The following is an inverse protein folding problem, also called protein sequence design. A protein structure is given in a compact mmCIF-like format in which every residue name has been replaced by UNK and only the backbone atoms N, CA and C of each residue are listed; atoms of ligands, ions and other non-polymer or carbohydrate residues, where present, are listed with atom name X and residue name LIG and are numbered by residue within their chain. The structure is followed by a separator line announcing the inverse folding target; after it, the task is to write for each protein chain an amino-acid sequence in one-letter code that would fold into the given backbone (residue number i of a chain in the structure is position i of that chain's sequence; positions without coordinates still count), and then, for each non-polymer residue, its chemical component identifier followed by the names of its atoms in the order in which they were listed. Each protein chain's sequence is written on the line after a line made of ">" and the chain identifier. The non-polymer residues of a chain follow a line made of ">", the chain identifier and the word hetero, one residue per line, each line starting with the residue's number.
data_IF_720051099318
#
_entry.id   IF_720051099318
#
_cell.length_a   1.000
_cell.length_b   1.000
_cell.length_c   1.000
_cell.angle_alpha   90.00
_cell.angle_beta   90.00
_cell.angle_gamma   90.00
#
_symmetry.space_group_name_H-M   'P 1'
#
loop_
_entity.id
_entity.type
_entity.pdbx_description
1 polymer ?
#
# COMPACT_ATOMS: atom_id res chain seq x y z
N UNK A 1 -6.78 24.04 -0.12
CA UNK A 1 -7.81 24.73 0.41
C UNK A 1 -8.01 25.65 0.93
N UNK A 2 -7.63 26.41 2.39
CA UNK A 2 -7.33 27.30 2.70
C UNK A 2 -7.23 29.11 1.84
N UNK A 3 -6.74 28.78 0.37
CA UNK A 3 -7.02 29.72 -0.58
C UNK A 3 -7.84 30.09 -1.34
N UNK A 4 -8.77 29.50 -1.27
CA UNK A 4 -10.45 29.50 -1.38
C UNK A 4 -11.36 30.28 -0.62
N UNK A 5 -10.86 30.03 0.84
CA UNK A 5 -11.84 30.61 1.65
C UNK A 5 -11.08 31.40 3.16
N UNK A 6 -9.70 31.53 2.88
CA UNK A 6 -8.96 32.49 4.36
C UNK A 6 -8.55 33.86 3.38
N UNK A 7 -8.48 34.05 2.88
CA UNK A 7 -7.85 35.22 1.60
C UNK A 7 -6.64 35.28 2.33
N UNK A 8 -6.06 34.00 2.11
CA UNK A 8 -4.35 33.36 2.59
C UNK A 8 -4.13 33.84 4.16
N UNK A 9 -5.06 34.58 4.61
CA UNK A 9 -4.89 34.50 6.12
C UNK A 9 -5.45 33.95 7.20
N UNK A 10 -4.29 33.29 8.28
CA UNK A 10 -4.78 32.59 8.79
C UNK A 10 -4.22 33.34 10.39
N UNK A 11 -5.63 33.28 11.63
CA UNK A 11 -4.67 32.61 12.61
C UNK A 11 -4.79 32.02 13.51
N UNK A 12 -4.07 31.57 14.39
CA UNK A 12 -4.17 30.44 15.58
C UNK A 12 -4.90 30.98 16.70
N UNK A 13 -5.12 31.68 17.27
CA UNK A 13 -5.89 32.53 18.64
C UNK A 13 -7.18 31.45 19.11
N UNK A 14 -8.08 31.00 17.76
CA UNK A 14 -9.13 30.12 18.51
C UNK A 14 -8.58 28.43 18.29
N UNK A 15 -7.64 28.16 17.90
CA UNK A 15 -6.79 26.46 17.70
C UNK A 15 -6.62 26.03 19.73
N UNK A 16 -6.84 26.89 20.15
CA UNK A 16 -6.52 26.22 21.65
C UNK A 16 -8.02 25.68 22.25
N UNK A 17 -8.86 26.76 21.70
CA UNK A 17 -9.82 26.76 22.21
C UNK A 17 -10.96 25.32 21.86
N UNK A 18 -10.82 25.26 20.52
CA UNK A 18 -11.65 24.36 19.58
C UNK A 18 -10.95 22.77 19.58
N UNK A 19 -9.49 22.96 19.63
CA UNK A 19 -9.19 21.61 19.07
C UNK A 19 -7.82 21.49 20.19
N UNK A 20 -8.17 21.87 21.17
CA UNK A 20 -7.43 20.42 22.61
C UNK A 20 -6.91 19.57 22.28
N UNK A 21 -7.79 18.43 22.06
CA UNK A 21 -7.60 17.18 22.41
C UNK A 21 -6.95 17.29 20.92
N UNK A 22 -6.78 17.19 20.00
CA UNK A 22 -5.96 17.47 18.53
C UNK A 22 -4.22 17.72 18.78
N UNK A 23 -4.71 18.68 20.07
CA UNK A 23 -2.68 19.57 20.58
C UNK A 23 -2.33 18.32 21.13
N UNK A 24 -3.58 17.69 21.93
CA UNK A 24 -2.66 17.01 22.72
C UNK A 24 -2.18 15.70 21.87
N UNK A 25 -2.88 15.01 21.36
CA UNK A 25 -2.30 14.13 20.60
C UNK A 25 -0.97 14.20 19.66
N UNK A 26 -1.37 15.36 19.22
CA UNK A 26 0.13 15.81 18.53
C UNK A 26 1.43 15.75 19.08
N UNK A 27 1.06 16.76 20.43
CA UNK A 27 2.52 16.39 21.40
C UNK A 27 2.68 15.20 21.86
N UNK A 28 1.95 14.35 22.30
CA UNK A 28 2.14 12.73 22.47
C UNK A 28 2.82 12.20 21.10
N UNK A 29 3.12 12.38 20.07
CA UNK A 29 3.27 11.86 18.77
C UNK A 29 4.78 12.42 19.15
N UNK A 30 5.21 13.92 19.02
CA UNK A 30 6.06 14.23 19.00
C UNK A 30 6.84 14.17 20.12
N UNK A 31 6.11 13.84 21.61
CA UNK A 31 7.46 13.52 22.53
C UNK A 31 7.85 12.13 22.40
N UNK A 32 7.23 11.06 21.64
CA UNK A 32 7.99 10.06 21.06
C UNK A 32 8.78 9.61 20.33
N UNK A 33 9.05 10.90 19.44
CA UNK A 33 9.75 10.71 18.28
C UNK A 33 11.24 10.67 18.74
N UNK A 34 11.89 11.09 19.76
CA UNK A 34 13.16 11.34 19.78
C UNK A 34 13.75 10.45 20.46
N UNK A 35 12.93 8.89 21.36
CA UNK A 35 13.35 7.93 21.53
C UNK A 35 13.78 6.84 20.30
N UNK A 36 13.03 6.95 19.44
CA UNK A 36 13.33 6.31 18.18
C UNK A 36 14.33 6.78 17.22
N UNK A 37 15.05 8.06 17.52
CA UNK A 37 15.64 8.50 17.12
C UNK A 37 17.26 8.44 17.91
N UNK A 38 16.99 8.19 19.13
CA UNK A 38 17.76 7.96 19.85
C UNK A 38 18.57 6.55 20.28
N UNK A 39 16.98 5.29 19.64
CA UNK A 39 17.35 4.14 19.58
C UNK A 39 17.74 3.67 18.34
N UNK A 40 18.15 4.63 17.05
CA UNK A 40 18.60 4.13 15.50
C UNK A 40 17.39 3.32 15.09
N UNK A 41 16.28 4.25 15.13
CA UNK A 41 14.88 2.97 15.02
C UNK A 41 14.24 4.09 13.85
N UNK A 42 14.71 3.94 12.74
CA UNK A 42 14.21 5.55 11.60
C UNK A 42 13.12 5.04 10.78
N UNK A 43 13.19 3.79 10.63
CA UNK A 43 11.76 3.46 10.14
C UNK A 43 10.38 3.70 11.31
N UNK A 44 10.36 3.22 12.15
CA UNK A 44 9.76 3.20 13.70
C UNK A 44 9.34 4.53 13.63
N UNK A 45 10.75 5.91 13.71
CA UNK A 45 10.56 7.02 13.58
C UNK A 45 8.98 7.54 12.66
N UNK A 46 9.53 7.01 11.42
CA UNK A 46 8.81 7.72 10.43
C UNK A 46 7.53 7.82 10.12
N UNK A 47 7.12 6.11 10.70
CA UNK A 47 5.98 5.78 10.84
C UNK A 47 4.82 6.20 11.99
N UNK A 48 5.88 6.65 13.24
CA UNK A 48 5.37 7.33 14.20
C UNK A 48 4.82 8.96 13.75
N UNK A 49 5.97 9.28 13.00
CA UNK A 49 5.94 10.93 12.44
C UNK A 49 4.77 10.63 11.61
N UNK A 50 4.72 9.90 10.80
CA UNK A 50 3.38 10.00 9.80
C UNK A 50 1.68 9.85 10.64
N UNK A 51 1.49 9.50 11.53
CA UNK A 51 0.60 9.49 12.62
C UNK A 51 0.07 10.83 12.81
N UNK A 52 1.04 12.27 12.52
CA UNK A 52 0.39 13.55 12.51
C UNK A 52 0.11 13.70 11.42
N UNK A 53 0.26 13.48 10.33
CA UNK A 53 -0.45 13.36 8.87
C UNK A 53 -2.19 12.68 8.84
N UNK A 54 -2.01 11.36 9.59
CA UNK A 54 -3.18 10.75 9.82
C UNK A 54 -4.11 11.40 11.09
N UNK A 55 -3.72 11.96 11.89
CA UNK A 55 -4.61 13.34 12.75
C UNK A 55 -4.81 14.74 11.85
N UNK A 56 -3.99 15.26 11.35
CA UNK A 56 -4.58 16.23 10.61
C UNK A 56 -5.72 16.01 9.60
N UNK A 57 -5.46 14.52 8.86
CA UNK A 57 -6.05 14.15 7.88
C UNK A 57 -7.52 13.97 8.34
N UNK A 58 -8.12 13.58 9.64
CA UNK A 58 -8.81 13.36 10.75
C UNK A 58 -9.61 14.84 10.88
N UNK A 59 -9.19 15.69 11.23
CA UNK A 59 -9.28 17.06 11.81
C UNK A 59 -10.35 17.42 10.73
N UNK A 60 -9.62 17.10 9.42
CA UNK A 60 -10.40 18.00 7.99
C UNK A 60 -11.59 17.11 7.68
N UNK A 61 -11.29 15.76 8.00
CA UNK A 61 -12.70 15.03 7.75
C UNK A 61 -13.57 15.13 8.50
N UNK A 62 -13.54 15.33 9.79
CA UNK A 62 -14.73 15.20 11.10
C UNK A 62 -15.17 16.63 10.81
N UNK A 63 -13.97 18.20 11.26
CA UNK A 63 -14.31 19.16 11.29
C UNK A 63 -15.37 19.86 10.32
N UNK A 64 -15.20 19.18 8.66
CA UNK A 64 -15.44 19.20 7.14
C UNK A 64 -15.23 20.85 7.43
N UNK A 65 -14.08 21.47 6.99
CA UNK A 65 -14.35 23.39 6.98
C UNK A 65 -15.17 23.60 6.07
N UNK A 66 -15.52 23.10 4.89
CA UNK A 66 -16.23 23.49 3.83
C UNK A 66 -17.27 23.65 3.83
N UNK A 67 -17.91 23.06 4.73
CA UNK A 67 -19.29 22.50 5.65
C UNK A 67 -19.55 24.17 6.42
N UNK A 68 -18.50 24.28 7.29
CA UNK A 68 -18.65 25.34 8.10
C UNK A 68 -18.61 26.43 7.19
N UNK A 69 -17.65 26.91 6.83
CA UNK A 69 -17.77 28.04 5.90
C UNK A 69 -19.01 28.17 5.37
N UNK A 70 -19.71 27.28 4.42
CA UNK A 70 -21.40 27.99 3.88
C UNK A 70 -22.22 27.60 4.76
N UNK A 71 -22.17 27.47 6.16
CA UNK A 71 -22.84 27.90 7.71
C UNK A 71 -23.08 28.82 7.85
N UNK A 72 -21.89 29.89 7.19
CA UNK A 72 -21.12 31.24 8.13
C UNK A 72 -20.46 30.99 9.70
N UNK A 73 -19.90 29.63 9.55
CA UNK A 73 -19.32 29.32 11.06
C UNK A 73 -18.04 29.71 10.41
N UNK A 74 -17.30 30.60 10.23
CA UNK A 74 -16.18 30.82 9.55
C UNK A 74 -14.88 30.82 10.77
N UNK A 75 -15.05 31.54 11.92
CA UNK A 75 -13.86 31.32 12.86
C UNK A 75 -13.18 29.60 13.56
N UNK A 76 -14.93 28.79 13.42
CA UNK A 76 -14.59 27.52 13.18
C UNK A 76 -13.85 26.89 12.45
N UNK A 77 -14.30 27.44 10.98
CA UNK A 77 -13.73 26.74 9.87
C UNK A 77 -12.12 27.11 9.91
N UNK A 78 -11.78 28.72 10.23
CA UNK A 78 -10.57 29.35 10.35
C UNK A 78 -9.63 28.28 11.55
N UNK A 79 -9.77 28.26 12.85
CA UNK A 79 -9.23 27.56 13.29
C UNK A 79 -9.23 26.24 12.90
N UNK A 80 -9.81 25.23 12.44
CA UNK A 80 -9.79 23.69 11.68
C UNK A 80 -8.50 24.02 10.98
N UNK A 81 -8.32 24.96 10.01
CA UNK A 81 -7.29 24.87 8.86
C UNK A 81 -6.07 25.43 9.88
N UNK A 82 -6.17 26.15 10.72
CA UNK A 82 -4.78 26.66 11.59
C UNK A 82 -4.59 25.53 12.16
N UNK A 83 -4.84 24.57 13.22
CA UNK A 83 -4.94 23.39 13.43
C UNK A 83 -4.06 22.80 12.43
N UNK A 84 -4.29 21.97 11.49
CA UNK A 84 -3.77 21.34 10.38
C UNK A 84 -2.46 21.91 9.89
N UNK A 85 -2.65 23.53 9.91
CA UNK A 85 -1.30 24.03 8.86
C UNK A 85 -0.25 23.93 10.36
N UNK A 86 -0.60 24.07 11.50
CA UNK A 86 0.35 23.46 12.47
C UNK A 86 0.77 22.38 12.56
N UNK A 87 0.02 21.26 12.51
CA UNK A 87 0.35 19.59 12.41
C UNK A 87 1.54 19.75 10.88
N UNK A 88 1.18 20.25 9.99
CA UNK A 88 2.03 20.51 9.27
C UNK A 88 3.75 21.16 8.75
N UNK A 89 3.09 22.29 10.01
CA UNK A 89 4.11 22.55 9.98
C UNK A 89 5.47 22.10 11.26
N UNK A 90 5.40 21.36 12.44
CA UNK A 90 5.75 20.53 13.13
C UNK A 90 6.36 19.47 12.51
N UNK A 91 5.58 18.72 11.53
CA UNK A 91 5.75 17.30 10.78
C UNK A 91 6.76 17.68 9.79
N UNK A 92 6.75 19.14 9.15
CA UNK A 92 7.45 19.67 8.12
C UNK A 92 8.89 19.42 9.02
N UNK A 93 9.53 19.88 9.91
CA UNK A 93 10.27 20.71 11.00
C UNK A 93 11.29 19.13 11.20
N UNK A 94 10.53 18.38 11.91
CA UNK A 94 10.79 16.55 11.92
C UNK A 94 10.84 16.36 10.86
N UNK A 95 10.82 15.97 9.95
CA UNK A 95 10.76 15.69 8.71
C UNK A 95 11.55 16.10 7.84
N UNK A 96 12.29 16.96 8.04
CA UNK A 96 13.51 17.75 7.47
C UNK A 96 14.78 17.25 7.10
N UNK A 97 14.89 16.08 8.17
CA UNK A 97 16.14 15.10 7.92
C UNK A 97 15.81 14.33 6.83
N UNK A 98 15.21 13.89 6.82
CA UNK A 98 14.37 12.88 5.91
C UNK A 98 14.65 13.42 4.14
N UNK A 99 13.47 14.46 4.49
CA UNK A 99 12.82 14.75 3.00
C UNK A 99 12.88 16.61 2.99
N UNK A 100 14.25 16.84 2.84
CA UNK A 100 15.05 18.41 2.85
C UNK A 100 14.29 19.53 1.89
N UNK A 101 14.09 18.73 0.79
CA UNK A 101 13.37 19.35 -0.30
C UNK A 101 11.63 19.67 -0.28
N UNK A 102 11.29 18.79 -0.17
CA UNK A 102 9.96 18.56 0.12
C UNK A 102 9.29 19.14 1.55
N UNK A 103 9.78 19.08 2.42
CA UNK A 103 9.77 20.08 3.98
C UNK A 103 9.90 21.46 3.88
N UNK A 104 10.83 22.14 3.08
CA UNK A 104 11.30 23.49 2.39
C UNK A 104 10.20 24.22 1.97
N UNK A 105 9.22 23.13 0.55
CA UNK A 105 8.37 23.97 -0.16
C UNK A 105 6.92 23.52 1.16
N UNK A 106 7.11 22.98 2.24
CA UNK A 106 5.85 23.02 3.20
C UNK A 106 6.03 24.23 4.04
N UNK A 107 7.65 24.57 4.03
CA UNK A 107 7.86 25.79 5.19
C UNK A 107 7.81 27.32 4.39
N UNK A 108 7.77 27.22 3.03
CA UNK A 108 7.78 28.48 1.80
C UNK A 108 6.14 28.49 1.80
N UNK A 109 5.53 27.30 2.30
CA UNK A 109 4.27 27.72 1.96
C UNK A 109 3.38 28.13 3.20
N UNK A 110 3.82 27.62 4.15
CA UNK A 110 3.64 28.10 5.44
C UNK A 110 4.32 30.16 6.00
N UNK A 111 5.16 30.28 5.35
CA UNK A 111 6.32 31.61 5.55
C UNK A 111 6.78 30.92 6.39
N UNK A 112 7.66 29.97 6.50
CA UNK A 112 8.60 30.00 7.49
C UNK A 112 10.06 29.17 7.77
N UNK A 113 11.03 29.25 7.89
CA UNK A 113 11.97 28.80 7.86
C UNK A 113 12.02 27.77 8.58
N UNK A 114 12.64 26.35 8.40
CA UNK A 114 13.50 25.24 9.00
C UNK A 114 14.83 25.59 9.52
N UNK A 115 15.06 25.80 10.80
CA UNK A 115 15.81 26.16 11.71
C UNK A 115 15.70 26.09 13.30
N UNK A 116 16.89 26.46 13.88
CA UNK A 116 17.25 25.51 15.16
C UNK A 116 16.13 26.68 16.00
N UNK A 117 16.05 27.58 15.21
CA UNK A 117 14.30 28.59 16.43
C UNK A 117 13.38 27.82 16.14
N UNK A 118 13.38 27.99 14.68
CA UNK A 118 11.77 27.27 14.61
C UNK A 118 11.79 25.99 14.93
N UNK A 119 12.68 24.87 14.89
CA UNK A 119 12.68 23.64 16.08
C UNK A 119 12.49 23.97 17.68
N UNK A 120 13.07 24.75 18.45
CA UNK A 120 12.49 25.17 19.55
C UNK A 120 11.46 26.16 19.81
N UNK A 121 10.64 27.21 18.78
CA UNK A 121 9.82 27.45 19.09
C UNK A 121 8.29 26.64 19.07
N UNK A 122 8.66 25.52 17.52
CA UNK A 122 7.82 24.97 17.85
C UNK A 122 7.53 23.26 17.71
N UNK A 123 8.83 22.56 18.33
CA UNK A 123 8.64 21.87 19.04
C UNK A 123 9.06 21.79 20.52
N UNK A 124 10.53 22.16 20.74
CA UNK A 124 10.39 22.64 22.26
C UNK A 124 9.37 23.62 22.84
N UNK A 125 9.49 24.18 22.68
CA UNK A 125 8.36 25.34 23.19
C UNK A 125 6.91 25.13 22.88
N UNK A 126 6.56 23.89 22.08
CA UNK A 126 5.24 23.79 21.46
C UNK A 126 4.30 24.65 21.13
N UNK A 127 4.81 25.89 20.66
CA UNK A 127 4.31 27.37 19.99
C UNK A 127 3.14 27.27 18.78
N UNK A 128 2.10 27.90 18.25
CA UNK A 128 1.44 27.32 17.26
C UNK A 128 2.51 28.54 16.38
N UNK A 129 2.29 28.32 15.32
CA UNK A 129 2.59 29.48 14.16
C UNK A 129 1.86 30.76 14.03
N UNK A 130 2.34 32.11 14.53
CA UNK A 130 2.00 33.32 14.19
C UNK A 130 1.31 33.27 13.19
N UNK A 131 0.13 34.57 12.86
CA UNK A 131 -0.65 34.72 11.50
C UNK A 131 0.22 34.85 10.32
N UNK A 132 0.19 33.95 9.64
CA UNK A 132 0.43 33.68 8.55
C UNK A 132 0.02 33.84 6.97
N UNK A 133 0.78 33.79 5.94
CA UNK A 133 -0.08 33.73 4.28
C UNK A 133 0.39 32.59 4.15
N UNK A 134 -1.09 31.75 3.41
CA UNK A 134 -0.58 30.57 3.02
C UNK A 134 -0.61 30.85 1.25
N UNK A 135 0.79 30.22 0.45
CA UNK A 135 1.40 30.37 -0.88
C UNK A 135 0.41 29.02 -1.65
N UNK A 136 0.18 29.63 -2.29
CA UNK A 136 -0.56 27.90 -2.98
C UNK A 136 0.38 27.79 -3.97
N UNK A 137 0.85 26.35 -3.34
CA UNK A 137 1.50 24.93 -3.40
C UNK A 137 0.85 24.28 -5.07
N UNK A 138 1.69 23.89 -5.42
CA UNK A 138 1.41 22.30 -6.77
C UNK A 138 1.58 21.63 -5.59
N UNK A 139 0.83 19.87 -5.90
CA UNK A 139 0.76 19.09 -5.33
C UNK A 139 2.38 18.28 -4.74
N UNK A 140 2.65 18.47 -3.87
CA UNK A 140 3.70 18.04 -2.99
C UNK A 140 4.36 16.73 -3.66
N UNK A 141 3.70 15.79 -3.93
CA UNK A 141 3.60 14.51 -4.57
C UNK A 141 3.18 14.25 -5.78
N UNK A 142 3.78 14.81 -6.98
CA UNK A 142 2.91 14.34 -8.15
C UNK A 142 2.52 12.58 -8.21
N UNK A 143 1.60 12.36 -8.57
CA UNK A 143 1.76 10.81 -8.69
C UNK A 143 2.71 10.42 -10.05
N UNK A 144 3.59 9.18 -9.31
CA UNK A 144 4.66 9.24 -10.25
C UNK A 144 4.39 8.07 -11.63
N UNK A 145 3.66 8.84 -12.49
CA UNK A 145 2.82 8.27 -13.91
C UNK A 145 4.04 7.36 -14.61
N UNK A 146 5.35 7.84 -14.77
CA UNK A 146 6.30 6.83 -15.26
C UNK A 146 7.48 6.68 -14.21
N UNK A 147 8.22 5.51 -14.11
CA UNK A 147 9.16 5.00 -13.65
C UNK A 147 10.44 6.15 -14.13
N UNK A 148 11.01 7.11 -13.20
CA UNK A 148 12.06 8.19 -13.12
C UNK A 148 13.39 7.69 -12.98
N UNK A 149 13.62 6.23 -13.30
CA UNK A 149 14.86 5.80 -13.24
C UNK A 149 15.12 5.83 -14.81
N UNK A 150 15.96 7.07 -15.40
CA UNK A 150 16.98 6.90 -16.22
C UNK A 150 18.14 5.43 -15.60
N UNK A 151 17.77 4.27 -16.39
CA UNK A 151 18.77 3.36 -16.70
C UNK A 151 20.20 3.71 -16.55
N UNK A 152 20.74 3.17 -15.68
CA UNK A 152 22.38 3.02 -16.30
C UNK A 152 22.46 2.68 -17.00
N UNK A 153 23.83 3.10 -17.73
CA UNK A 153 23.59 2.38 -19.31
C UNK A 153 23.90 0.63 -19.55
N UNK A 154 22.85 0.48 -20.17
CA UNK A 154 22.62 -1.00 -20.81
C UNK A 154 23.61 -0.85 -21.80
N UNK A 155 24.70 -1.62 -22.13
CA UNK A 155 25.15 -2.09 -23.27
C UNK A 155 24.12 -3.15 -23.84
N UNK A 156 23.60 -2.26 -25.12
CA UNK A 156 22.51 -3.45 -25.97
C UNK A 156 23.49 -3.59 -27.36
N UNK A 157 23.32 -4.28 -28.19
CA UNK A 157 22.23 -4.16 -29.03
C UNK A 157 21.45 -5.35 -28.79
N UNK A 158 20.21 -4.72 -29.31
CA UNK A 158 18.74 -5.15 -29.89
C UNK A 158 18.59 -5.35 -31.22
N UNK A 159 17.40 -5.95 -31.75
CA UNK A 159 16.70 -6.74 -31.66
C UNK A 159 15.96 -7.71 -32.73
N UNK A 160 14.57 -7.81 -33.07
CA UNK A 160 13.19 -7.39 -32.88
C UNK A 160 12.39 -8.47 -32.87
N UNK A 161 11.16 -8.14 -31.45
CA UNK A 161 9.85 -7.78 -30.98
C UNK A 161 9.10 -9.09 -31.76
N UNK A 162 8.01 -9.59 -30.88
CA UNK A 162 7.08 -9.92 -30.32
C UNK A 162 5.82 -10.19 -29.02
N UNK A 163 5.41 -9.32 -28.46
CA UNK A 163 4.85 -8.94 -27.33
C UNK A 163 3.98 -10.32 -26.12
N UNK A 164 4.37 -10.85 -24.90
CA UNK A 164 3.38 -10.58 -24.19
C UNK A 164 3.55 -10.64 -22.90
N UNK A 165 3.41 -9.87 -21.59
CA UNK A 165 2.95 -9.73 -20.37
C UNK A 165 3.70 -10.40 -19.25
N UNK A 166 4.38 -10.55 -18.65
CA UNK A 166 5.32 -11.18 -17.23
C UNK A 166 5.43 -9.98 -16.13
N UNK A 167 4.61 -10.41 -15.04
CA UNK A 167 4.52 -9.58 -13.99
C UNK A 167 5.72 -10.22 -13.52
N UNK A 168 6.76 -9.66 -12.93
CA UNK A 168 8.16 -9.98 -11.54
C UNK A 168 7.57 -9.90 -10.41
N UNK A 169 7.53 -10.79 -9.55
CA UNK A 169 7.20 -11.34 -8.07
C UNK A 169 8.24 -9.84 -7.19
N UNK A 170 8.29 -9.69 -6.74
CA UNK A 170 9.26 -9.34 -5.96
C UNK A 170 9.43 -10.13 -4.90
N UNK A 171 10.68 -10.24 -4.38
CA UNK A 171 11.02 -10.93 -3.02
C UNK A 171 10.81 -10.32 -2.01
N UNK A 172 9.99 -10.15 -1.14
CA UNK A 172 9.84 -9.74 -0.02
C UNK A 172 10.26 -10.86 1.45
N UNK A 173 11.09 -10.15 2.55
CA UNK A 173 11.10 -10.26 3.80
C UNK A 173 10.13 -8.95 4.43
N UNK A 174 9.72 -8.37 5.15
CA UNK A 174 8.51 -9.79 5.51
C UNK A 174 6.94 -9.21 5.82
N UNK A 175 5.98 -9.69 5.34
CA UNK A 175 4.74 -9.43 5.29
C UNK A 175 4.16 -11.13 6.58
N UNK A 176 4.73 -10.91 7.74
CA UNK A 176 4.80 -12.46 7.97
C UNK A 176 2.78 -12.71 8.82
N UNK A 177 2.61 -13.33 8.10
CA UNK A 177 1.04 -13.52 8.42
C UNK A 177 0.78 -14.42 9.49
N UNK A 178 0.10 -14.19 10.36
CA UNK A 178 -0.38 -15.10 11.70
C UNK A 178 -0.65 -16.39 11.13
N UNK A 179 -0.35 -17.66 11.44
CA UNK A 179 -0.74 -18.65 11.14
C UNK A 179 -2.10 -19.51 11.24
N UNK A 180 -3.00 -18.16 12.16
CA UNK A 180 -4.98 -18.07 11.78
C UNK A 180 -4.91 -17.83 10.02
N UNK A 181 -3.78 -16.91 9.55
CA UNK A 181 -4.41 -16.27 8.21
C UNK A 181 -3.61 -17.51 7.12
N UNK A 182 -2.99 -18.31 7.54
CA UNK A 182 -2.49 -19.54 6.70
C UNK A 182 -3.38 -20.35 7.11
N UNK A 183 -4.53 -21.16 8.16
CA UNK A 183 -5.86 -21.65 8.07
C UNK A 183 -6.96 -21.28 7.36
N UNK A 184 -7.07 -20.16 7.61
CA UNK A 184 -8.25 -19.71 6.83
C UNK A 184 -7.83 -19.65 5.05
N UNK A 185 -6.67 -19.96 4.44
CA UNK A 185 -6.55 -20.78 2.97
C UNK A 185 -6.81 -22.16 2.98
N UNK A 186 -7.52 -22.37 2.19
CA UNK A 186 -8.02 -24.51 2.25
C UNK A 186 -7.13 -24.72 1.14
N UNK A 187 -5.74 -25.51 1.57
CA UNK A 187 -5.28 -25.76 0.44
C UNK A 187 -5.22 -27.66 0.71
N UNK A 188 -5.49 -28.04 -0.49
CA UNK A 188 -5.62 -29.74 -0.39
C UNK A 188 -5.38 -30.30 -1.53
N UNK A 189 -4.44 -31.73 -1.18
CA UNK A 189 -4.18 -32.35 -2.49
C UNK A 189 -4.72 -32.75 -3.18
N UNK A 190 -5.38 -32.73 -4.63
CA UNK A 190 -6.23 -33.33 -5.79
C UNK A 190 -5.72 -34.36 -6.39
N UNK A 191 -6.35 -34.81 -7.02
CA UNK A 191 -5.62 -36.24 -8.67
C UNK A 191 -6.73 -35.88 -9.51
N UNK A 192 -5.78 -35.12 -10.29
CA UNK A 192 -6.21 -34.95 -12.00
C UNK A 192 -7.06 -35.60 -12.93
N UNK A 193 -8.58 -35.91 -13.08
CA UNK A 193 -9.14 -36.94 -13.59
C UNK A 193 -8.99 -36.20 -15.16
N UNK A 194 -9.38 -35.33 -15.43
CA UNK A 194 -9.39 -34.96 -16.91
C UNK A 194 -8.63 -33.48 -16.94
N UNK A 195 -7.67 -33.51 -18.44
CA UNK A 195 -7.09 -32.44 -18.93
C UNK A 195 -6.80 -32.36 -20.20
N UNK A 196 -7.69 -31.22 -20.52
CA UNK A 196 -7.97 -30.35 -22.07
C UNK A 196 -7.49 -29.28 -22.43
N UNK A 197 -6.90 -28.95 -23.72
CA UNK A 197 -6.56 -28.11 -24.10
C UNK A 197 -7.50 -26.76 -24.19
N UNK A 198 -7.44 -25.48 -23.78
CA UNK A 198 -8.27 -24.13 -24.00
C UNK A 198 -7.98 -23.98 -25.63
N UNK A 199 -9.83 -24.26 -26.39
CA UNK A 199 -9.68 -23.94 -27.49
C UNK A 199 -9.41 -22.22 -27.63
N UNK A 200 -8.88 -21.61 -28.21
CA UNK A 200 -8.53 -19.99 -28.50
C UNK A 200 -6.90 -19.74 -27.35
N UNK A 201 -6.52 -20.58 -26.36
CA UNK A 201 -5.48 -20.19 -25.96
C UNK A 201 -4.43 -20.95 -26.15
N UNK A 202 -3.17 -20.24 -26.06
CA UNK A 202 -1.75 -20.42 -26.46
C UNK A 202 -1.25 -21.78 -25.18
N UNK A 203 -1.53 -20.81 -24.17
CA UNK A 203 -1.23 -20.94 -22.62
C UNK A 203 -1.69 -21.64 -21.40
N UNK A 204 -3.41 -22.22 -21.85
CA UNK A 204 -4.28 -22.43 -20.88
C UNK A 204 -4.47 -24.05 -21.22
N UNK A 205 -3.94 -24.86 -20.19
CA UNK A 205 -5.08 -25.95 -19.86
C UNK A 205 -6.39 -25.78 -19.25
N UNK A 206 -7.59 -26.87 -19.72
CA UNK A 206 -8.57 -26.88 -18.19
C UNK A 206 -8.04 -28.34 -17.92
N UNK A 207 -8.31 -28.42 -16.26
CA UNK A 207 -8.15 -29.68 -15.55
C UNK A 207 -9.21 -29.57 -14.71
N UNK A 208 -9.90 -31.18 -14.84
CA UNK A 208 -11.11 -31.72 -13.71
C UNK A 208 -10.02 -31.84 -12.58
N UNK A 209 -9.96 -31.70 -11.69
CA UNK A 209 -9.35 -32.10 -10.20
C UNK A 209 -10.64 -32.50 -8.95
N UNK A 210 -10.21 -33.88 -8.75
CA UNK A 210 -10.73 -34.69 -7.93
C UNK A 210 -9.99 -34.27 -6.36
N UNK A 211 -10.83 -33.47 -5.76
CA UNK A 211 -10.87 -32.88 -4.07
C UNK A 211 -11.58 -33.86 -3.12
N UNK A 212 -11.52 -34.63 -4.04
CA UNK A 212 -12.42 -35.84 -2.58
C UNK A 212 -13.95 -35.19 -2.45
N UNK A 213 -14.95 -34.29 -3.15
CA UNK A 213 -15.62 -33.88 -3.42
C UNK A 213 -16.98 -34.46 -4.21
N UNK A 214 -18.34 -34.36 -4.30
CA UNK A 214 -19.26 -34.81 -4.86
C UNK A 214 -18.71 -34.40 -6.63
N UNK A 215 -18.04 -33.76 -6.84
CA UNK A 215 -18.00 -33.66 -8.45
C UNK A 215 -16.66 -32.96 -8.62
N UNK A 216 -15.96 -33.16 -9.49
CA UNK A 216 -14.59 -33.19 -9.24
C UNK A 216 -14.56 -31.83 -10.05
N UNK A 217 -13.46 -30.57 -9.76
CA UNK A 217 -13.54 -29.27 -9.71
C UNK A 217 -12.50 -28.83 -10.64
N UNK A 218 -13.05 -27.68 -11.26
CA UNK A 218 -12.61 -27.29 -13.15
C UNK A 218 -11.70 -26.07 -12.54
N UNK A 219 -10.36 -26.12 -12.58
CA UNK A 219 -9.37 -25.43 -12.72
C UNK A 219 -8.84 -25.29 -13.92
N UNK A 220 -8.82 -24.15 -14.29
CA UNK A 220 -7.88 -23.45 -15.71
C UNK A 220 -6.68 -22.76 -15.04
N UNK A 221 -5.44 -23.36 -15.48
CA UNK A 221 -3.93 -23.59 -15.60
C UNK A 221 -3.22 -23.09 -16.49
N UNK A 222 -2.59 -22.21 -16.18
CA UNK A 222 -1.42 -21.32 -17.27
C UNK A 222 -0.30 -22.47 -17.77
N UNK A 223 -0.59 -23.95 -18.00
CA UNK A 223 1.13 -25.13 -17.88
C UNK A 223 0.60 -25.15 -18.91
N UNK A 224 0.42 -25.24 -20.11
CA UNK A 224 0.52 -26.15 -21.09
C UNK A 224 1.95 -25.51 -22.00
N UNK A 225 2.46 -24.68 -21.74
CA UNK A 225 4.34 -24.48 -22.30
C UNK A 225 4.81 -25.50 -21.43
N UNK A 226 4.34 -25.90 -20.08
CA UNK A 226 5.81 -26.86 -19.76
C UNK A 226 4.80 -28.64 -19.54
N UNK A 227 3.56 -28.87 -19.35
CA UNK A 227 2.84 -30.10 -19.51
C UNK A 227 1.96 -30.17 -20.58
N UNK A 228 1.69 -31.27 -21.23
CA UNK A 228 0.83 -32.00 -22.07
C UNK A 228 -0.14 -32.43 -21.27
N UNK A 229 -1.75 -32.67 -21.88
CA UNK A 229 -2.74 -32.69 -21.30
C UNK A 229 -2.83 -34.57 -20.69
N UNK A 230 -2.02 -35.41 -21.24
CA UNK A 230 -1.86 -36.85 -21.13
C UNK A 230 -0.61 -37.38 -19.76
N UNK A 231 0.39 -36.30 -19.74
CA UNK A 231 0.93 -36.31 -18.30
C UNK A 231 0.18 -35.72 -17.55
N UNK A 232 -0.62 -34.92 -17.36
CA UNK A 232 -1.20 -34.60 -16.34
C UNK A 232 -2.60 -35.48 -15.26
N UNK A 233 -2.94 -35.87 -16.48
CA UNK A 233 -3.66 -37.18 -16.39
C UNK A 233 -3.62 -38.16 -15.20
N UNK A 234 -3.73 -38.50 -13.77
CA UNK A 234 -3.83 -39.71 -12.72
C UNK A 234 -2.52 -39.26 -12.18
N UNK A 235 -1.96 -37.82 -12.15
CA UNK A 235 -1.22 -36.69 -11.38
C UNK A 235 -2.24 -36.38 -10.04
N UNK A 236 -1.04 -36.61 -9.43
CA UNK A 236 -2.19 -35.57 -8.13
C UNK A 236 -0.59 -34.11 -8.08
N UNK A 237 -1.47 -32.86 -7.37
CA UNK A 237 -0.86 -31.70 -7.18
C UNK A 237 -2.13 -31.16 -6.00
N UNK A 238 -1.57 -30.39 -5.37
CA UNK A 238 -1.79 -29.06 -4.72
C UNK A 238 -2.64 -27.92 -5.33
N UNK A 239 -3.85 -27.82 -4.48
CA UNK A 239 -4.40 -26.84 -5.14
C UNK A 239 -5.39 -25.99 -4.22
N UNK A 240 -5.18 -24.88 -4.08
CA UNK A 240 -6.07 -23.65 -3.17
C UNK A 240 -7.50 -24.17 -3.37
N UNK A 241 -8.41 -24.87 -2.48
CA UNK A 241 -9.96 -24.93 -3.01
C UNK A 241 -10.93 -24.08 -2.11
N UNK A 242 -10.39 -22.81 -1.52
CA UNK A 242 -11.65 -21.72 -0.92
C UNK A 242 -11.19 -20.05 -1.89
N UNK A 243 -10.79 -20.28 -3.26
CA UNK A 243 -10.65 -19.11 -3.86
C UNK A 243 -11.89 -19.07 -4.59
N UNK A 244 -12.36 -17.25 -4.61
CA UNK A 244 -13.34 -17.13 -5.50
C UNK A 244 -13.29 -17.14 -7.00
N UNK A 245 -14.04 -17.66 -7.53
CA UNK A 245 -14.33 -18.69 -9.24
C UNK A 245 -14.01 -16.90 -9.93
N UNK A 246 -12.68 -17.50 -10.53
CA UNK A 246 -12.45 -16.57 -12.15
C UNK A 246 -12.61 -16.80 -13.58
N UNK A 247 -13.29 -15.71 -13.85
CA UNK A 247 -13.41 -16.60 -15.51
C UNK A 247 -12.11 -16.17 -16.45
N UNK A 248 -11.85 -17.50 -16.70
CA UNK A 248 -10.03 -17.26 -17.95
C UNK A 248 -11.14 -17.62 -18.77
N UNK A 249 -11.00 -17.11 -20.53
CA UNK A 249 -11.44 -17.08 -21.87
C UNK A 249 -12.59 -17.25 -21.77
N UNK A 250 -13.31 -17.04 -20.85
CA UNK A 250 -14.96 -17.20 -20.89
C UNK A 250 -15.21 -18.69 -20.30
N UNK A 251 -14.15 -19.37 -19.31
CA UNK A 251 -14.54 -20.97 -18.68
C UNK A 251 -13.80 -20.27 -17.02
N UNK A 252 -14.86 -20.70 -16.19
CA UNK A 252 -14.66 -20.81 -14.44
C UNK A 252 -14.16 -21.29 -14.22
N UNK A 253 -12.97 -21.11 -13.54
CA UNK A 253 -12.11 -21.61 -12.33
C UNK A 253 -11.98 -21.47 -10.92
N UNK A 254 -12.58 -22.65 -10.31
CA UNK A 254 -12.87 -22.55 -8.96
C UNK A 254 -11.67 -22.97 -7.96
N UNK A 255 -10.51 -22.78 -8.12
CA UNK A 255 -9.22 -23.22 -7.53
C UNK A 255 -8.01 -22.37 -8.36
N UNK A 256 -6.93 -22.92 -7.72
CA UNK A 256 -5.64 -22.63 -8.40
C UNK A 256 -4.72 -23.59 -7.69
N UNK A 257 -3.87 -24.39 -9.14
CA UNK A 257 -2.57 -25.10 -9.02
C UNK A 257 -1.99 -24.53 -7.91
N UNK A 258 -0.69 -25.21 -7.47
CA UNK A 258 0.07 -24.52 -6.86
C UNK A 258 1.29 -24.95 -7.74
N UNK A 259 2.22 -23.89 -8.53
CA UNK A 259 3.57 -24.32 -8.95
C UNK A 259 4.61 -23.24 -8.59
N UNK A 260 5.80 -23.99 -9.01
CA UNK A 260 7.48 -23.16 -8.42
C UNK A 260 7.59 -22.96 -9.72
N UNK A 261 8.01 -21.74 -10.23
CA UNK A 261 9.03 -21.46 -11.38
C UNK A 261 10.23 -20.50 -11.05
N UNK A 262 11.08 -21.29 -11.70
CA UNK A 262 12.41 -20.98 -11.84
C UNK A 262 12.95 -20.69 -13.09
N UNK A 263 14.59 -20.47 -13.36
CA UNK A 263 15.14 -20.51 -14.51
C UNK A 263 15.16 -21.85 -14.95
N UNK A 264 15.12 -22.70 -15.15
CA UNK A 264 15.18 -24.33 -14.89
C UNK A 264 13.51 -24.62 -15.16
N UNK A 265 12.69 -23.99 -15.11
CA UNK A 265 11.17 -24.33 -15.82
C UNK A 265 9.78 -24.17 -15.14
N UNK A 266 8.88 -24.33 -15.08
CA UNK A 266 7.42 -24.39 -14.54
C UNK A 266 7.57 -25.95 -13.70
N UNK A 267 7.59 -26.22 -12.35
CA UNK A 267 7.20 -27.31 -11.37
C UNK A 267 5.93 -27.60 -10.77
N UNK A 268 5.41 -28.42 -10.90
CA UNK A 268 3.65 -28.44 -10.09
C UNK A 268 4.36 -28.92 -8.95
N UNK A 269 3.60 -28.33 -7.76
CA UNK A 269 3.69 -28.99 -6.79
C UNK A 269 2.45 -30.06 -5.96
N UNK A 270 3.56 -31.33 -5.26
CA UNK A 270 2.88 -32.36 -5.73
C UNK A 270 3.27 -32.88 -3.95
N UNK A 271 2.42 -33.82 -3.60
CA UNK A 271 3.04 -34.34 -2.51
C UNK A 271 4.35 -35.40 -3.03
N UNK A 272 5.29 -36.10 -1.73
CA UNK A 272 6.33 -37.03 -1.81
C UNK A 272 5.91 -38.19 -1.84
N UNK A 273 4.81 -38.55 -1.33
CA UNK A 273 3.86 -40.26 -1.15
C UNK A 273 2.77 -39.44 -1.58
N UNK A 274 1.73 -41.11 -2.65
CA UNK A 274 0.13 -40.71 -2.75
C UNK A 274 -0.55 -40.65 -1.47
N UNK A 275 -1.06 -39.54 -1.65
CA UNK A 275 -2.24 -39.33 -0.44
C UNK A 275 -3.74 -39.50 -1.09
N UNK A 276 -4.55 -39.77 -0.28
CA UNK A 276 -6.17 -39.62 -0.57
C UNK A 276 -6.65 -38.10 -1.27
N UNK A 277 -7.39 -38.27 -2.21
CA UNK A 277 -7.70 -36.55 -2.96
C UNK A 277 -8.98 -36.48 -1.60
N UNK A 278 -8.85 -34.86 -1.60
CA UNK A 278 -9.19 -34.23 -0.93
C UNK A 278 -7.96 -34.26 0.80
N UNK A 279 -7.39 -34.86 0.65
CA UNK A 279 -6.38 -34.05 2.00
C UNK A 279 -6.05 -32.80 2.46
N UNK A 280 -6.41 -32.56 3.19
CA UNK A 280 -5.59 -31.02 3.73
C UNK A 280 -4.63 -31.00 3.84
N UNK A 281 -3.94 -29.69 3.51
CA UNK A 281 -2.18 -29.27 3.68
C UNK A 281 -2.69 -28.11 5.13
N UNK A 282 -1.70 -28.85 5.67
CA UNK A 282 -1.99 -27.87 6.85
C UNK A 282 0.04 -27.53 7.83
#
# INVERSE_FOLDING_TARGET
>A
MSGKYSDFVIDSKDVEQYHTKELQKMNEVLDSLDDFMQNLQTHRYLEELWKLFAIGNGVIQEYEPWVKMKNDQKDEALATVAVVANILAKAAVMLHPVMPETTKIIADALSFEINHESYKELILEKKLLKLFNIKKVPPLFPRVEEPLMQEAPKAEPTPPKAEKKEQKTEKSEDNLIEIGQFFETSLKVGTVVEAQEVPKSKKLLKLQVDLGEESPRQVVAGIKEFYSPEALKGTQVCVVANLKPAKLMGMISEGMLLAAKDEDGLCLIRPEKPKKAGTPIG
#
